data_IF_647839636396
#
_entry.id   IF_647839636396
#
_cell.length_a   1.000
_cell.length_b   1.000
_cell.length_c   1.000
_cell.angle_alpha   90.00
_cell.angle_beta   90.00
_cell.angle_gamma   90.00
#
_symmetry.space_group_name_H-M   'P 1'
#
loop_
_entity.id
_entity.type
_entity.pdbx_description
1 polymer ?
#
# COMPACT_ATOMS: atom_id res chain seq x y z
N UNK A 1 26.95 -30.65 -14.60
CA UNK A 1 26.16 -30.83 -13.35
C UNK A 1 25.10 -29.37 -13.84
N UNK A 2 23.87 -29.43 -13.80
CA UNK A 2 23.21 -28.52 -14.15
C UNK A 2 23.19 -27.61 -13.02
N UNK A 3 23.13 -26.31 -13.72
CA UNK A 3 23.31 -25.06 -12.48
C UNK A 3 21.95 -24.57 -11.96
N UNK A 4 21.27 -24.06 -10.56
CA UNK A 4 19.88 -24.10 -10.30
C UNK A 4 19.80 -22.83 -10.96
N UNK A 5 18.50 -23.28 -11.27
CA UNK A 5 17.22 -22.15 -11.87
C UNK A 5 16.26 -20.96 -10.77
N UNK A 6 15.83 -20.07 -11.39
CA UNK A 6 14.92 -18.94 -10.12
C UNK A 6 13.48 -20.19 -9.83
N UNK A 7 13.32 -20.64 -8.63
CA UNK A 7 12.10 -21.41 -8.49
C UNK A 7 12.77 -22.72 -7.95
N UNK A 8 14.03 -23.22 -8.40
CA UNK A 8 14.51 -24.31 -7.34
C UNK A 8 15.05 -24.28 -6.19
N UNK A 9 14.36 -25.92 -5.24
CA UNK A 9 14.58 -25.94 -3.98
C UNK A 9 15.66 -26.62 -3.75
N UNK A 10 16.26 -25.50 -2.73
CA UNK A 10 18.06 -25.99 -2.26
C UNK A 10 18.38 -26.13 -0.90
N UNK A 11 19.03 -27.03 -0.18
CA UNK A 11 19.63 -26.87 0.85
C UNK A 11 20.73 -26.35 0.85
N UNK A 12 21.48 -25.57 2.05
CA UNK A 12 22.42 -24.81 2.04
C UNK A 12 22.67 -24.22 3.99
N UNK A 13 24.37 -24.11 3.89
CA UNK A 13 24.15 -24.08 5.19
C UNK A 13 24.96 -22.18 5.17
N UNK A 14 24.45 -21.63 5.92
CA UNK A 14 24.85 -20.08 6.52
C UNK A 14 26.50 -19.71 6.96
N UNK A 15 27.44 -18.68 6.24
CA UNK A 15 28.52 -18.71 6.71
C UNK A 15 29.03 -17.48 6.55
N UNK A 16 29.40 -16.71 7.94
CA UNK A 16 29.67 -15.27 7.69
C UNK A 16 30.99 -15.24 7.03
N UNK A 17 30.72 -14.57 5.52
CA UNK A 17 31.80 -14.09 5.05
C UNK A 17 33.02 -13.13 5.64
N UNK A 18 33.92 -13.07 6.28
CA UNK A 18 34.70 -12.24 7.02
C UNK A 18 35.84 -11.51 6.20
N UNK A 19 35.79 -11.69 4.70
CA UNK A 19 35.86 -10.61 3.33
C UNK A 19 35.20 -9.73 3.71
N UNK A 20 34.26 -9.97 3.59
CA UNK A 20 32.87 -8.96 2.77
C UNK A 20 31.80 -8.43 4.15
N UNK A 21 31.94 -9.19 4.80
CA UNK A 21 31.23 -9.05 6.46
C UNK A 21 29.87 -9.35 5.98
N UNK A 22 29.15 -10.44 5.22
CA UNK A 22 27.97 -10.32 5.01
C UNK A 22 27.87 -12.23 5.05
N UNK A 23 27.12 -12.71 5.38
CA UNK A 23 26.76 -13.69 5.71
C UNK A 23 26.51 -14.72 4.26
N UNK A 24 26.59 -15.48 3.83
CA UNK A 24 27.19 -16.17 2.34
C UNK A 24 26.56 -17.89 2.39
N UNK A 25 25.61 -18.11 1.57
CA UNK A 25 25.37 -19.81 1.57
C UNK A 25 26.44 -20.65 0.98
N UNK A 26 26.92 -21.46 1.66
CA UNK A 26 27.19 -22.26 1.10
C UNK A 26 26.88 -23.87 0.99
N UNK A 27 27.61 -24.83 0.55
CA UNK A 27 27.23 -26.62 -0.08
C UNK A 27 25.92 -26.25 0.02
N UNK A 28 25.29 -25.21 -1.32
CA UNK A 28 24.35 -25.76 -1.94
C UNK A 28 23.83 -26.63 -2.61
N UNK A 29 22.67 -27.30 -2.39
CA UNK A 29 22.51 -28.82 -2.86
C UNK A 29 21.07 -28.37 -3.18
N UNK A 30 20.52 -28.99 -4.78
CA UNK A 30 19.23 -29.09 -4.70
C UNK A 30 18.66 -30.37 -4.09
N UNK A 31 17.49 -29.62 -3.93
CA UNK A 31 16.26 -30.30 -3.31
C UNK A 31 15.01 -30.85 -4.13
N UNK A 32 14.37 -32.26 -4.14
CA UNK A 32 13.55 -32.62 -5.24
C UNK A 32 12.41 -31.67 -5.09
N UNK A 33 11.47 -31.31 -5.76
CA UNK A 33 10.06 -30.30 -5.68
C UNK A 33 9.15 -30.62 -5.28
N UNK A 34 8.74 -29.91 -4.40
CA UNK A 34 7.61 -30.15 -3.01
C UNK A 34 8.79 -30.37 -1.78
N UNK A 35 9.66 -30.46 -1.84
CA UNK A 35 10.34 -30.70 -0.47
C UNK A 35 10.24 -29.22 0.68
N UNK A 36 10.36 -28.38 -0.09
CA UNK A 36 9.74 -27.08 1.27
C UNK A 36 8.25 -26.83 1.42
N UNK A 37 7.64 -26.36 2.60
CA UNK A 37 6.44 -26.08 2.66
C UNK A 37 5.76 -25.14 1.98
N UNK A 38 4.89 -24.86 1.01
CA UNK A 38 4.35 -23.84 0.12
C UNK A 38 4.05 -22.72 1.35
N UNK A 39 4.34 -21.72 1.37
CA UNK A 39 4.06 -20.28 2.03
C UNK A 39 2.63 -20.25 1.72
N UNK A 40 1.83 -19.92 3.30
CA UNK A 40 0.57 -19.67 2.87
C UNK A 40 0.43 -18.50 2.52
N UNK A 41 -0.48 -18.31 1.31
CA UNK A 41 -0.97 -17.16 0.44
C UNK A 41 -1.11 -16.16 1.13
N UNK A 42 -0.59 -14.77 0.76
CA UNK A 42 -0.58 -13.40 1.49
C UNK A 42 -2.18 -13.62 1.63
N UNK A 43 -2.51 -13.06 3.47
CA UNK A 43 -3.71 -12.05 3.24
C UNK A 43 -3.61 -10.81 2.83
N UNK A 44 -4.36 -10.57 2.35
CA UNK A 44 -5.10 -9.47 1.49
C UNK A 44 -6.72 -8.96 1.76
N UNK A 45 -6.89 -8.42 2.60
CA UNK A 45 -8.16 -7.81 2.62
C UNK A 45 -8.70 -6.50 1.85
N UNK A 46 -10.14 -6.44 1.97
CA UNK A 46 -10.32 -4.90 1.02
C UNK A 46 -10.41 -3.75 2.36
N UNK A 47 -9.88 -2.48 1.85
CA UNK A 47 -9.83 -1.36 2.84
C UNK A 47 -10.25 -0.17 1.84
N UNK A 48 -11.07 0.68 2.48
CA UNK A 48 -11.35 1.94 2.17
C UNK A 48 -10.27 2.50 2.64
N UNK A 49 -9.88 4.06 1.29
CA UNK A 49 -9.06 4.88 1.98
C UNK A 49 -8.87 6.30 1.34
N UNK A 50 -8.35 7.33 1.68
CA UNK A 50 -8.77 8.65 1.33
C UNK A 50 -7.72 9.21 0.68
N UNK A 51 -7.10 9.48 -0.58
CA UNK A 51 -5.88 10.01 -1.28
C UNK A 51 -5.71 11.60 -0.40
N UNK A 52 -4.08 10.70 -0.15
CA UNK A 52 -3.75 12.21 0.72
C UNK A 52 -2.91 13.04 -0.32
N UNK A 53 -2.14 12.02 -1.37
CA UNK A 53 -1.47 12.93 -2.50
C UNK A 53 -1.50 11.97 -3.37
N UNK A 54 -1.68 12.75 -4.65
CA UNK A 54 -1.81 12.42 -5.93
C UNK A 54 -0.47 11.50 -6.46
N UNK A 55 -0.57 11.16 -7.43
CA UNK A 55 0.48 10.19 -7.96
C UNK A 55 1.06 11.51 -9.26
N UNK A 56 2.27 11.65 -8.62
CA UNK A 56 3.07 13.05 -9.68
C UNK A 56 4.26 11.99 -10.15
N UNK A 57 4.08 12.37 -11.73
CA UNK A 57 5.24 11.97 -12.61
C UNK A 57 5.22 10.39 -12.70
N UNK A 58 5.06 10.02 -14.11
CA UNK A 58 5.44 8.85 -15.03
C UNK A 58 6.13 8.93 -15.97
N UNK A 59 7.47 8.76 -15.26
CA UNK A 59 8.83 8.10 -16.55
C UNK A 59 10.01 8.43 -16.04
N UNK A 60 10.38 7.39 -15.37
CA UNK A 60 11.64 7.31 -14.37
C UNK A 60 11.55 7.10 -13.22
N UNK A 61 11.65 6.09 -12.50
CA UNK A 61 12.91 6.13 -11.22
C UNK A 61 12.10 7.19 -9.96
N UNK A 62 11.61 8.16 -10.23
CA UNK A 62 11.64 9.29 -9.00
C UNK A 62 10.74 10.39 -9.08
N UNK A 63 9.54 9.62 -9.45
CA UNK A 63 8.41 10.19 -9.05
C UNK A 63 8.10 10.09 -7.46
N UNK A 64 7.72 10.65 -7.07
CA UNK A 64 6.70 10.80 -5.63
C UNK A 64 5.37 9.99 -5.46
N UNK A 65 5.80 8.82 -5.40
CA UNK A 65 4.37 7.77 -5.14
C UNK A 65 2.98 8.47 -4.65
N UNK A 66 1.99 8.22 -5.02
CA UNK A 66 0.84 8.71 -4.04
C UNK A 66 0.99 8.18 -3.04
N UNK A 67 -0.33 8.52 -1.95
CA UNK A 67 -0.53 8.27 -0.25
C UNK A 67 -2.02 7.91 -0.34
N UNK A 68 -2.21 6.86 0.31
CA UNK A 68 -3.09 6.62 0.47
C UNK A 68 -3.30 6.80 1.96
N UNK A 69 -4.52 7.41 2.81
CA UNK A 69 -5.07 6.83 4.19
C UNK A 69 -6.32 6.06 4.38
N UNK A 70 -5.85 5.42 4.87
CA UNK A 70 -6.27 3.73 5.39
C UNK A 70 -7.42 4.63 6.12
N UNK A 71 -8.48 4.29 5.99
CA UNK A 71 -10.02 4.23 6.46
C UNK A 71 -10.05 3.47 7.53
N UNK A 72 -10.55 3.50 9.03
CA UNK A 72 -10.75 2.16 9.67
C UNK A 72 -12.35 2.10 9.18
N UNK A 73 -12.51 0.42 9.49
CA UNK A 73 -13.81 -0.09 9.18
C UNK A 73 -15.16 0.87 9.20
N UNK A 74 -16.22 1.08 8.89
CA UNK A 74 -17.23 1.24 8.94
C UNK A 74 -16.87 3.40 8.57
N UNK A 75 -15.89 3.94 8.58
CA UNK A 75 -15.53 5.22 8.22
C UNK A 75 -15.34 5.81 6.88
N UNK A 76 -16.14 6.47 6.11
CA UNK A 76 -15.72 6.96 4.72
C UNK A 76 -15.26 8.31 4.68
N UNK A 77 -14.71 8.72 6.08
CA UNK A 77 -14.10 10.68 6.02
C UNK A 77 -12.87 10.24 6.87
N UNK A 78 -12.10 11.12 6.80
CA UNK A 78 -10.95 10.56 7.40
C UNK A 78 -11.09 12.62 8.66
N UNK A 79 -11.51 12.43 9.57
CA UNK A 79 -11.84 13.45 10.33
C UNK A 79 -10.31 14.02 10.29
N UNK A 80 -10.37 15.01 10.39
CA UNK A 80 -9.63 16.58 10.15
C UNK A 80 -8.21 16.06 9.46
N UNK A 81 -7.56 16.37 8.56
CA UNK A 81 -6.98 16.48 7.63
C UNK A 81 -6.38 18.31 8.20
N UNK A 82 -6.46 18.58 9.31
CA UNK A 82 -5.77 19.92 10.44
C UNK A 82 -3.96 19.98 10.76
N UNK A 83 -3.57 20.19 10.27
CA UNK A 83 -2.47 20.71 10.58
C UNK A 83 -2.61 21.55 11.60
N UNK A 84 -2.35 21.15 12.82
CA UNK A 84 -2.39 21.71 13.91
C UNK A 84 -2.54 21.19 15.46
N UNK A 85 -1.58 21.53 16.46
CA UNK A 85 -1.24 20.92 17.57
C UNK A 85 -2.63 21.30 18.43
N UNK A 86 -3.18 20.50 18.77
CA UNK A 86 -4.16 20.58 19.83
C UNK A 86 -4.77 19.06 20.32
N UNK A 87 -4.14 18.49 21.80
CA UNK A 87 -4.51 17.61 22.41
C UNK A 87 -5.84 16.75 22.48
N UNK A 88 -6.42 16.50 21.30
CA UNK A 88 -7.54 15.54 21.02
C UNK A 88 -6.76 14.01 20.58
N UNK A 89 -7.42 13.28 21.13
CA UNK A 89 -6.40 12.16 20.51
C UNK A 89 -6.49 11.75 18.65
N UNK A 90 -5.98 12.60 17.88
CA UNK A 90 -5.49 12.24 16.69
C UNK A 90 -5.02 11.04 16.37
N UNK A 91 -6.37 10.06 15.79
CA UNK A 91 -6.33 8.55 15.68
C UNK A 91 -5.10 8.53 14.36
N UNK A 92 -4.10 7.67 14.69
CA UNK A 92 -2.97 7.63 13.95
C UNK A 92 -3.60 6.69 12.37
N UNK A 93 -3.72 7.66 11.33
CA UNK A 93 -4.31 6.81 10.24
C UNK A 93 -3.17 6.44 9.43
N UNK A 94 -3.37 5.17 9.58
CA UNK A 94 -2.41 4.44 8.99
C UNK A 94 -1.99 5.11 7.28
N UNK A 95 -0.78 5.66 6.71
CA UNK A 95 -0.45 6.09 5.74
C UNK A 95 0.17 5.17 4.61
N UNK A 96 -0.10 4.41 3.59
CA UNK A 96 0.40 3.75 2.93
C UNK A 96 0.70 4.21 1.52
N UNK A 97 2.04 4.19 0.64
CA UNK A 97 2.68 4.93 -0.75
C UNK A 97 1.99 4.03 -1.44
N UNK A 98 1.43 4.33 -2.84
CA UNK A 98 1.34 3.52 -3.51
C UNK A 98 1.84 4.31 -5.12
N UNK A 99 2.16 3.29 -6.29
CA UNK A 99 2.58 3.61 -6.98
C UNK A 99 0.92 3.29 -8.92
N UNK A 100 1.38 3.68 -9.78
CA UNK A 100 0.50 3.93 -11.12
C UNK A 100 0.30 2.05 -11.00
N UNK A 101 1.06 1.69 -10.93
CA UNK A 101 1.06 -0.29 -10.75
C UNK A 101 -0.23 -0.54 -10.28
N UNK A 102 -0.09 0.00 -8.78
CA UNK A 102 -1.76 -0.48 -7.62
C UNK A 102 -2.31 -0.04 -8.40
N UNK A 103 -2.82 0.67 -9.38
CA UNK A 103 -3.89 1.44 -9.47
C UNK A 103 -4.84 0.54 -10.65
N UNK A 104 -6.48 0.64 -10.90
CA UNK A 104 -7.03 -0.38 -11.91
C UNK A 104 -6.41 1.36 -12.96
N UNK A 105 -6.30 0.42 -14.52
CA UNK A 105 -6.06 1.11 -15.49
C UNK A 105 -7.30 2.18 -16.02
N UNK A 106 -6.24 3.13 -16.35
CA UNK A 106 -7.16 4.53 -16.60
C UNK A 106 -7.62 5.36 -15.63
N UNK A 107 -7.35 5.15 -14.64
CA UNK A 107 -8.29 5.97 -13.14
C UNK A 107 -7.08 6.78 -12.71
N UNK A 108 -7.51 8.20 -12.87
CA UNK A 108 -6.38 9.58 -12.23
C UNK A 108 -7.20 9.63 -10.35
N UNK A 109 -6.44 9.86 -9.82
CA UNK A 109 -6.96 10.29 -8.46
C UNK A 109 -6.59 11.54 -8.18
N UNK A 110 -7.61 12.58 -7.26
CA UNK A 110 -7.31 13.77 -7.04
C UNK A 110 -7.30 13.56 -5.02
N UNK A 111 -6.53 14.15 -4.50
CA UNK A 111 -6.66 14.58 -2.89
C UNK A 111 -8.35 14.84 -2.66
N UNK A 112 -8.38 13.77 -1.45
CA UNK A 112 -9.88 13.62 -0.61
C UNK A 112 -10.98 12.46 -1.74
N UNK A 113 -10.37 11.84 -2.68
CA UNK A 113 -11.29 11.26 -3.51
C UNK A 113 -11.25 9.59 -2.37
N UNK A 114 -12.22 9.31 -2.06
CA UNK A 114 -12.36 7.68 -1.58
C UNK A 114 -12.19 6.33 -2.16
N UNK A 115 -11.29 6.09 -1.90
CA UNK A 115 -11.10 4.84 -2.70
C UNK A 115 -11.30 3.34 -2.37
N UNK A 116 -11.26 2.26 -3.06
CA UNK A 116 -11.18 0.80 -2.44
C UNK A 116 -9.92 0.33 -2.29
N UNK A 117 -8.90 -0.68 -1.79
CA UNK A 117 -8.10 -1.24 -2.58
C UNK A 117 -7.59 -2.38 -1.84
N UNK A 118 -6.98 -3.45 -1.54
CA UNK A 118 -6.78 -4.61 -1.04
C UNK A 118 -5.33 -4.10 -0.58
N UNK A 119 -5.26 -4.72 1.00
CA UNK A 119 -4.22 -4.03 1.93
C UNK A 119 -3.82 -5.59 2.02
N UNK A 120 -2.41 -5.82 1.82
CA UNK A 120 -1.24 -6.70 1.74
C UNK A 120 -0.52 -7.18 3.35
N UNK A 121 -0.76 -7.78 4.29
CA UNK A 121 0.21 -7.66 5.28
C UNK A 121 1.53 -8.35 5.24
N UNK A 122 2.29 -7.34 4.73
CA UNK A 122 3.64 -8.05 5.04
C UNK A 122 4.43 -9.40 3.61
N UNK A 123 5.05 -8.54 3.18
CA UNK A 123 6.00 -9.27 2.10
C UNK A 123 6.86 -10.24 2.90
N UNK A 124 7.06 -11.54 2.17
CA UNK A 124 8.25 -12.74 3.27
C UNK A 124 9.38 -12.23 3.77
N UNK A 125 9.39 -13.30 4.61
CA UNK A 125 10.51 -12.85 5.77
C UNK A 125 11.55 -11.85 5.28
N UNK A 126 11.93 -10.57 6.08
CA UNK A 126 13.36 -10.14 5.85
C UNK A 126 12.63 -8.64 5.27
N UNK A 127 11.64 -7.80 4.78
CA UNK A 127 11.44 -6.81 4.09
C UNK A 127 10.73 -5.94 5.43
N UNK A 128 11.18 -4.48 5.45
CA UNK A 128 10.16 -3.72 6.25
C UNK A 128 8.71 -3.96 6.14
N UNK A 129 8.64 -3.66 7.09
CA UNK A 129 6.74 -4.39 8.10
C UNK A 129 5.93 -3.08 7.35
N UNK A 130 6.16 -2.70 6.25
CA UNK A 130 5.13 -1.76 5.17
C UNK A 130 3.95 -2.59 4.57
N UNK A 131 2.64 -2.63 5.00
CA UNK A 131 1.71 -3.03 4.11
C UNK A 131 1.79 -2.29 2.45
N UNK A 132 1.69 -3.18 1.89
CA UNK A 132 1.10 -2.55 0.30
C UNK A 132 -0.23 -2.58 -0.12
N UNK A 133 -0.63 -1.67 -0.64
CA UNK A 133 -1.95 -1.35 -1.14
C UNK A 133 -1.68 -1.82 -2.52
N UNK A 134 -3.45 -2.49 -3.20
CA UNK A 134 -2.93 -2.74 -4.87
C UNK A 134 -4.37 -2.95 -4.97
N UNK A 135 -4.49 -3.27 -6.67
CA UNK A 135 -6.01 -3.04 -6.87
C UNK A 135 -6.93 -1.77 -6.37
N UNK A 136 -6.26 -0.48 -6.65
CA UNK A 136 -7.06 0.83 -5.77
C UNK A 136 -7.24 1.12 -7.02
N UNK A 137 -8.86 1.01 -6.48
CA UNK A 137 -10.42 2.01 -7.51
C UNK A 137 -11.17 3.05 -6.64
N UNK A 138 -11.21 3.72 -7.67
CA UNK A 138 -12.22 5.09 -7.16
C UNK A 138 -13.53 4.45 -6.57
N UNK A 139 -14.45 5.00 -5.38
CA UNK A 139 -15.45 5.05 -4.98
C UNK A 139 -16.11 5.81 -5.33
N UNK A 140 -15.76 7.37 -4.13
CA UNK A 140 -15.99 8.42 -5.18
C UNK A 140 -15.58 9.91 -4.72
N UNK A 141 -15.70 10.66 -5.66
CA UNK A 141 -15.18 12.04 -5.95
C UNK A 141 -15.01 12.73 -5.17
N UNK A 142 -14.09 12.93 -4.05
CA UNK A 142 -14.09 13.96 -3.06
C UNK A 142 -15.02 13.42 -1.80
N UNK A 143 -15.24 12.15 -1.96
CA UNK A 143 -15.86 11.15 -1.07
C UNK A 143 -15.17 11.39 0.70
N UNK A 144 -13.55 11.43 0.69
CA UNK A 144 -12.92 11.16 1.71
C UNK A 144 -12.77 12.94 2.47
N UNK A 145 -13.57 14.01 1.92
CA UNK A 145 -13.78 15.12 2.03
C UNK A 145 -14.97 15.38 3.25
N UNK A 146 -14.42 16.25 4.40
CA UNK A 146 -15.83 16.67 5.40
C UNK A 146 -17.11 17.17 4.24
N UNK A 147 -18.28 16.71 4.46
CA UNK A 147 -19.51 17.27 3.78
C UNK A 147 -20.31 18.07 4.77
N UNK A 148 -20.36 19.17 4.37
CA UNK A 148 -21.55 19.41 5.00
C UNK A 148 -22.80 19.70 4.56
N UNK A 149 -24.06 20.09 5.32
CA UNK A 149 -25.33 20.03 4.95
C UNK A 149 -25.79 20.94 5.33
N UNK A 150 -26.57 21.90 4.68
CA UNK A 150 -27.62 22.86 4.87
C UNK A 150 -28.98 22.62 4.11
N UNK A 151 -29.65 23.70 4.68
CA UNK A 151 -30.88 23.55 4.12
C UNK A 151 -30.80 25.03 3.12
N UNK A 152 -31.62 24.95 1.97
CA UNK A 152 -31.41 26.42 1.31
C UNK A 152 -32.64 26.94 1.72
N UNK A 153 -32.75 28.19 2.27
CA UNK A 153 -33.58 29.04 2.74
C UNK A 153 -34.11 30.32 1.92
N UNK A 154 -33.56 30.27 1.06
CA UNK A 154 -34.16 31.51 -0.01
C UNK A 154 -33.00 31.02 -1.95
N UNK A 155 -34.16 31.43 -2.48
CA UNK A 155 -33.83 31.29 -4.17
C UNK A 155 -33.75 33.14 -4.26
N UNK A 156 -32.75 33.41 -5.20
CA UNK A 156 -33.02 34.60 -5.58
C UNK A 156 -33.52 34.28 -7.48
N UNK A 157 -34.25 34.69 -7.65
CA UNK A 157 -35.23 34.57 -9.13
C UNK A 157 -34.21 36.11 -9.80
N UNK A 158 -33.54 35.61 -10.37
CA UNK A 158 -32.92 37.26 -11.70
C UNK A 158 -33.98 36.94 -12.62
N UNK A 159 -34.99 37.65 -13.19
CA UNK A 159 -35.28 37.82 -14.00
C UNK A 159 -34.43 38.24 -14.90
#
# INVERSE_FOLDING_TARGET
RDAPRVGDEVSYSIQPDRRTGRDAATRVTPLPPGTLPTPPPPVSIAARAVVQRELRGGRGGDGYGGRLAILPNGVDTVMAIGDTASGGATRQVEVIPFDARDCERGTQFNVGDLVECMLTSAPPAGASQQRSASRIRLLERGGGLPREQGVVISLKDNF
#
